data_IF_669511860012
#
_entry.id   IF_669511860012
#
_cell.length_a   1.000
_cell.length_b   1.000
_cell.length_c   1.000
_cell.angle_alpha   90.00
_cell.angle_beta   90.00
_cell.angle_gamma   90.00
#
_symmetry.space_group_name_H-M   'P 1'
#
loop_
_entity.id
_entity.type
_entity.pdbx_description
1 polymer ?
#
# COMPACT_ATOMS: atom_id res chain seq x y z
N UNK A 1 -20.11 2.33 -13.19
CA UNK A 1 -19.49 2.58 -11.38
C UNK A 1 -18.33 3.52 -11.39
N UNK A 2 -18.49 4.41 -10.60
CA UNK A 2 -17.98 5.91 -10.51
C UNK A 2 -15.94 5.65 -10.60
N UNK A 3 -15.38 5.90 -11.33
CA UNK A 3 -14.17 5.69 -11.76
C UNK A 3 -13.32 6.12 -10.25
N UNK A 4 -13.97 6.58 -9.71
CA UNK A 4 -13.30 7.09 -8.18
C UNK A 4 -12.93 5.87 -6.88
N UNK A 5 -14.46 4.94 -7.43
CA UNK A 5 -14.45 3.79 -6.63
C UNK A 5 -13.59 2.70 -7.31
N UNK A 6 -13.21 2.60 -8.62
CA UNK A 6 -12.58 1.73 -8.97
C UNK A 6 -11.42 2.01 -8.87
N UNK A 7 -10.42 2.88 -8.83
CA UNK A 7 -9.27 3.49 -8.19
C UNK A 7 -9.11 2.69 -6.90
N UNK A 8 -10.02 3.38 -6.20
CA UNK A 8 -9.88 2.90 -4.63
C UNK A 8 -9.84 1.09 -4.45
N UNK A 9 -11.14 0.59 -5.02
CA UNK A 9 -11.07 -0.76 -5.16
C UNK A 9 -9.31 -1.40 -5.43
N UNK A 10 -9.06 -0.58 -6.87
CA UNK A 10 -7.47 -1.24 -6.94
C UNK A 10 -6.25 -1.09 -6.29
N UNK A 11 -6.13 0.07 -5.38
CA UNK A 11 -5.28 0.34 -4.55
C UNK A 11 -5.68 -0.76 -2.83
N UNK A 12 -7.03 -0.72 -2.65
CA UNK A 12 -7.67 -1.91 -1.78
C UNK A 12 -6.76 -3.41 -1.81
N UNK A 13 -7.00 -3.41 -3.10
CA UNK A 13 -6.94 -4.85 -4.01
C UNK A 13 -5.10 -4.91 -3.89
N UNK A 14 -4.83 -4.63 -4.54
CA UNK A 14 -3.30 -4.35 -4.33
C UNK A 14 -2.28 -4.17 -2.98
N UNK A 15 -2.91 -3.44 -2.38
CA UNK A 15 -1.88 -3.59 -0.80
C UNK A 15 -2.18 -4.42 -0.08
N UNK A 16 -3.65 -5.27 -0.61
CA UNK A 16 -4.12 -6.47 0.20
C UNK A 16 -3.23 -7.39 -0.16
N UNK A 17 -2.74 -7.78 -1.60
CA UNK A 17 -2.44 -9.08 -1.88
C UNK A 17 -0.39 -8.61 -1.55
N UNK A 18 0.01 -7.68 -1.30
CA UNK A 18 1.39 -7.33 -1.09
C UNK A 18 1.43 -7.69 0.39
N UNK A 19 0.21 -7.17 1.26
CA UNK A 19 -0.06 -7.77 2.88
C UNK A 19 -0.08 -9.05 3.20
N UNK A 20 -0.62 -9.90 2.22
CA UNK A 20 -0.93 -11.21 2.34
C UNK A 20 0.39 -11.83 2.37
N UNK A 21 0.72 -11.58 1.36
CA UNK A 21 2.37 -12.67 0.77
C UNK A 21 3.14 -12.11 1.77
N UNK A 22 2.77 -10.73 2.49
CA UNK A 22 4.54 -10.09 3.09
C UNK A 22 4.39 -10.60 4.55
N UNK A 23 3.32 -11.41 4.74
CA UNK A 23 2.77 -12.04 6.68
C UNK A 23 3.85 -12.74 6.36
N UNK A 24 4.00 -14.14 6.43
CA UNK A 24 5.00 -15.06 6.33
C UNK A 24 6.55 -14.59 6.55
N UNK A 25 7.41 -13.96 5.74
CA UNK A 25 8.45 -13.36 5.65
C UNK A 25 8.75 -12.37 6.64
N UNK A 26 7.55 -11.74 6.73
CA UNK A 26 8.17 -10.21 7.80
C UNK A 26 7.65 -9.96 9.06
N UNK A 27 6.30 -10.61 9.16
CA UNK A 27 5.60 -10.81 10.64
C UNK A 27 6.12 -12.25 11.11
N UNK A 28 6.03 -13.23 10.34
CA UNK A 28 6.02 -14.75 10.79
C UNK A 28 7.93 -14.84 11.03
N UNK A 29 8.33 -14.32 10.56
CA UNK A 29 9.99 -14.63 10.01
C UNK A 29 10.36 -16.19 9.34
N UNK A 30 9.36 -16.44 8.69
CA UNK A 30 9.21 -18.04 8.25
C UNK A 30 9.66 -17.60 6.66
N UNK A 31 10.20 -18.56 5.84
CA UNK A 31 10.16 -18.85 4.56
C UNK A 31 8.77 -18.50 3.68
N UNK A 32 8.71 -18.22 2.62
CA UNK A 32 7.18 -18.16 1.93
C UNK A 32 7.10 -18.81 1.26
N UNK A 33 6.06 -19.60 1.43
CA UNK A 33 5.41 -20.90 1.31
C UNK A 33 4.84 -20.55 -0.45
N UNK A 34 4.55 -19.90 -0.94
CA UNK A 34 4.02 -19.22 -1.81
C UNK A 34 5.26 -18.99 -3.03
N UNK A 35 5.78 -20.08 -4.02
CA UNK A 35 7.15 -19.63 -4.73
C UNK A 35 6.93 -18.61 -5.66
N UNK A 36 7.74 -17.70 -5.84
CA UNK A 36 7.43 -16.79 -6.10
C UNK A 36 7.09 -15.45 -5.53
N UNK A 37 6.87 -15.52 -4.34
CA UNK A 37 6.57 -14.24 -3.21
C UNK A 37 7.05 -12.86 -3.44
N UNK A 38 8.26 -13.02 -3.99
CA UNK A 38 8.91 -11.57 -3.81
C UNK A 38 8.54 -10.72 -5.37
N UNK A 39 8.32 -11.92 -6.57
CA UNK A 39 7.68 -11.23 -7.45
C UNK A 39 6.35 -10.76 -7.87
N UNK A 40 5.66 -11.42 -6.78
CA UNK A 40 4.34 -10.64 -7.02
C UNK A 40 4.66 -9.80 -5.96
N UNK A 41 5.04 -9.98 -4.58
CA UNK A 41 5.02 -8.36 -4.05
C UNK A 41 5.78 -7.57 -5.24
N UNK A 42 7.04 -7.26 -5.76
CA UNK A 42 7.00 -6.63 -7.22
C UNK A 42 6.24 -5.84 -7.88
N UNK A 43 5.55 -7.00 -8.44
CA UNK A 43 4.33 -6.56 -9.74
C UNK A 43 3.34 -5.90 -8.86
N UNK A 44 3.04 -6.35 -7.78
CA UNK A 44 1.51 -5.47 -6.87
C UNK A 44 2.29 -4.52 -6.85
N UNK A 45 3.44 -4.17 -6.45
CA UNK A 45 3.95 -3.03 -5.87
C UNK A 45 3.73 -1.62 -6.72
N UNK A 46 4.22 -2.29 -8.11
CA UNK A 46 4.19 -1.55 -9.99
C UNK A 46 3.19 -1.20 -9.63
N UNK A 47 1.93 -1.76 -9.70
CA UNK A 47 0.37 -1.67 -9.70
C UNK A 47 -0.56 -0.89 -9.11
N UNK A 48 0.49 -0.94 -7.78
CA UNK A 48 0.13 -0.26 -6.20
C UNK A 48 0.20 1.16 -7.07
N UNK A 49 1.71 1.34 -7.36
CA UNK A 49 2.06 2.48 -7.21
C UNK A 49 1.81 3.34 -8.45
N UNK A 50 1.31 2.97 -9.49
CA UNK A 50 0.65 3.39 -10.86
C UNK A 50 -0.56 3.88 -10.25
N UNK A 51 -1.26 2.71 -9.77
CA UNK A 51 -3.00 3.45 -9.57
C UNK A 51 -2.90 4.38 -8.41
N UNK A 52 -1.57 4.12 -7.48
CA UNK A 52 -1.46 5.51 -6.38
C UNK A 52 -1.25 7.17 -6.98
N UNK A 53 -0.61 6.79 -8.12
CA UNK A 53 -0.05 8.37 -8.69
C UNK A 53 -1.48 8.74 -9.23
N UNK A 54 -1.88 7.75 -10.07
CA UNK A 54 -3.14 8.22 -10.84
C UNK A 54 -4.25 8.80 -9.83
N UNK A 55 -4.91 7.86 -9.10
CA UNK A 55 -5.67 8.45 -7.89
C UNK A 55 -4.95 9.88 -7.44
N UNK A 56 -3.93 10.20 -6.85
CA UNK A 56 -3.69 11.24 -6.67
C UNK A 56 -3.84 12.36 -7.64
N UNK A 57 -3.58 12.17 -8.78
CA UNK A 57 -3.92 13.00 -9.89
C UNK A 57 -5.34 13.17 -10.35
N UNK A 58 -5.57 12.22 -10.18
CA UNK A 58 -7.49 12.41 -10.63
C UNK A 58 -8.09 12.97 -9.52
N UNK A 59 -7.55 13.11 -8.51
CA UNK A 59 -8.03 13.51 -7.10
C UNK A 59 -7.88 15.36 -7.06
N UNK A 60 -6.85 15.53 -7.31
CA UNK A 60 -6.29 17.07 -7.59
C UNK A 60 -7.06 17.78 -8.97
N UNK A 61 -7.16 17.08 -10.19
CA UNK A 61 -7.84 17.24 -11.12
C UNK A 61 -9.45 17.30 -11.24
N UNK A 62 -9.56 16.21 -10.55
CA UNK A 62 -11.55 16.52 -10.36
C UNK A 62 -11.78 17.01 -8.86
N UNK A 63 -10.92 17.82 -8.36
CA UNK A 63 -11.66 18.44 -6.81
C UNK A 63 -12.07 17.60 -6.23
N UNK A 64 -11.85 16.27 -6.46
CA UNK A 64 -12.63 15.00 -5.49
C UNK A 64 -12.59 14.76 -4.28
N UNK A 65 -11.42 15.36 -3.56
CA UNK A 65 -11.41 15.59 -2.37
C UNK A 65 -12.05 16.41 -1.54
N UNK A 66 -12.71 17.39 -2.20
CA UNK A 66 -14.13 18.02 -1.99
C UNK A 66 -15.43 17.25 -1.43
N UNK A 67 -15.34 16.09 -2.29
CA UNK A 67 -16.52 15.09 -1.93
C UNK A 67 -16.75 14.49 -0.41
N UNK A 68 -15.58 14.43 0.08
CA UNK A 68 -14.79 14.22 1.46
C UNK A 68 -14.41 14.97 2.80
N UNK A 69 -15.67 14.95 3.76
CA UNK A 69 -15.85 15.77 4.94
C UNK A 69 -15.47 14.90 6.15
N UNK A 70 -15.24 15.50 7.12
CA UNK A 70 -14.93 15.48 8.46
C UNK A 70 -14.15 13.71 8.36
N UNK A 71 -14.92 13.07 9.47
CA UNK A 71 -14.23 11.90 9.74
C UNK A 71 -14.00 10.64 8.25
N UNK A 72 -14.50 11.18 6.90
CA UNK A 72 -14.17 10.42 5.48
C UNK A 72 -12.93 11.08 5.25
N UNK A 73 -12.72 12.19 5.45
CA UNK A 73 -11.67 12.88 4.73
C UNK A 73 -10.26 12.58 5.55
N UNK A 74 -10.47 12.47 6.76
CA UNK A 74 -9.34 11.52 7.36
C UNK A 74 -8.95 10.02 7.57
N UNK A 75 -10.14 9.41 7.14
CA UNK A 75 -10.11 7.98 7.16
C UNK A 75 -9.62 7.84 5.66
N UNK A 76 -9.35 8.82 4.72
CA UNK A 76 -8.98 9.16 2.70
C UNK A 76 -7.45 9.43 3.22
N UNK A 77 -7.28 10.00 4.23
CA UNK A 77 -6.05 10.71 3.84
C UNK A 77 -5.07 9.44 4.77
N UNK A 78 -5.04 8.97 5.33
CA UNK A 78 -4.45 8.45 6.80
C UNK A 78 -4.29 6.93 6.03
N UNK A 79 -5.42 6.57 5.03
CA UNK A 79 -5.32 5.32 3.88
C UNK A 79 -4.39 5.49 3.08
N UNK A 80 -4.78 6.95 2.12
CA UNK A 80 -3.71 7.30 1.29
C UNK A 80 -2.13 7.19 2.22
N UNK A 81 -2.14 7.88 3.38
CA UNK A 81 -0.65 7.80 3.82
C UNK A 81 -0.11 6.29 4.32
N UNK A 82 -0.67 5.46 4.80
CA UNK A 82 -0.44 3.92 4.80
C UNK A 82 -0.34 3.66 3.93
N UNK A 83 -0.82 3.52 2.58
CA UNK A 83 -0.31 3.08 1.03
C UNK A 83 0.97 3.76 0.43
N UNK A 84 1.18 5.12 0.56
CA UNK A 84 2.29 5.41 0.61
C UNK A 84 4.14 5.38 1.61
N UNK A 85 3.32 4.85 2.31
CA UNK A 85 4.34 4.31 3.80
C UNK A 85 4.56 2.63 3.40
N UNK A 86 3.95 1.84 2.82
CA UNK A 86 3.82 0.86 2.06
C UNK A 86 4.92 0.56 0.88
N UNK A 87 4.59 1.85 -0.07
CA UNK A 87 4.76 1.89 -1.25
C UNK A 87 6.74 2.10 -0.71
N UNK A 88 7.01 3.23 0.38
CA UNK A 88 8.47 3.48 0.04
C UNK A 88 9.06 2.40 0.82
N UNK A 89 8.29 1.79 1.76
CA UNK A 89 9.00 0.67 2.17
C UNK A 89 9.47 -0.33 1.37
N UNK A 90 8.52 -0.46 0.36
CA UNK A 90 8.23 -1.71 -0.21
C UNK A 90 9.94 -1.30 -1.48
N UNK A 91 9.82 0.10 -1.35
CA UNK A 91 10.91 -0.03 -2.64
C UNK A 91 12.01 0.13 -2.33
N UNK A 92 12.40 0.49 -0.95
CA UNK A 92 13.65 0.33 -0.13
C UNK A 92 14.20 -1.29 -0.17
N UNK A 93 13.12 -1.88 0.32
CA UNK A 93 13.39 -3.19 0.54
C UNK A 93 13.61 -4.04 -0.81
N UNK A 94 12.29 -3.83 -2.18
CA UNK A 94 12.95 -4.28 -2.88
C UNK A 94 14.33 -4.03 -3.78
N UNK A 95 14.68 -3.09 -3.80
CA UNK A 95 16.09 -2.64 -4.43
C UNK A 95 17.34 -3.38 -3.37
N UNK A 96 16.76 -3.62 -2.44
CA UNK A 96 18.27 -4.55 -1.48
C UNK A 96 18.27 -5.95 -2.16
N UNK A 97 16.67 -6.46 -1.37
CA UNK A 97 16.80 -7.79 -1.46
C UNK A 97 17.15 -8.99 -2.79
N UNK A 98 17.60 -8.09 -3.42
CA UNK A 98 17.80 -8.78 -5.22
C UNK A 98 16.67 -8.94 -5.72
N UNK A 99 15.43 -8.41 -4.96
CA UNK A 99 14.04 -8.20 -5.55
C UNK A 99 13.99 -6.93 -6.69
N UNK A 100 14.62 -6.58 -7.11
CA UNK A 100 14.21 -5.58 -7.76
C UNK A 100 15.67 -5.38 -8.97
N UNK A 101 15.74 -5.56 -10.36
CA UNK A 101 17.10 -5.90 -11.71
C UNK A 101 17.91 -4.47 -11.42
N UNK A 102 17.78 -3.29 -10.26
CA UNK A 102 18.69 -2.49 -9.93
C UNK A 102 18.75 -2.95 -8.30
N UNK A 103 19.89 -3.93 -7.79
CA UNK A 103 20.53 -4.35 -6.44
C UNK A 103 21.51 -3.58 -6.17
N UNK A 104 21.22 -2.32 -5.41
CA UNK A 104 22.59 -1.63 -4.87
C UNK A 104 22.92 -2.56 -3.36
N UNK A 105 24.02 -2.64 -3.30
CA UNK A 105 24.08 -2.96 -1.70
C UNK A 105 23.94 -2.07 -0.77
N UNK A 106 23.23 -2.16 -0.42
CA UNK A 106 22.91 -1.18 0.92
C UNK A 106 23.78 -1.55 2.12
N UNK A 107 24.71 -0.83 2.68
CA UNK A 107 25.57 -1.38 4.66
C UNK A 107 24.46 -2.57 5.55
N UNK A 108 25.23 -3.82 6.10
CA UNK A 108 24.12 -4.24 6.57
C UNK A 108 23.57 -3.23 7.66
N UNK A 109 23.81 -1.91 8.42
CA UNK A 109 23.40 -1.27 9.13
C UNK A 109 21.81 -1.01 8.74
N UNK A 110 21.71 -0.58 7.91
CA UNK A 110 20.07 -0.07 7.15
C UNK A 110 19.40 -1.66 6.97
N UNK A 111 19.78 -2.43 6.79
CA UNK A 111 18.76 -3.66 6.77
C UNK A 111 18.37 -4.31 8.05
N UNK A 112 18.87 -3.74 9.22
CA UNK A 112 18.79 -4.14 10.60
C UNK A 112 17.82 -3.16 11.07
N UNK A 113 17.70 -1.85 10.67
CA UNK A 113 16.58 -0.88 10.71
C UNK A 113 15.65 -1.01 9.50
N UNK A 114 15.44 -1.53 8.38
CA UNK A 114 14.32 -1.98 7.46
C UNK A 114 13.82 -3.43 7.58
N UNK A 115 13.88 -4.24 7.94
CA UNK A 115 13.38 -4.96 8.26
C UNK A 115 12.25 -4.63 9.04
N UNK A 116 12.05 -4.39 10.52
CA UNK A 116 11.79 -3.78 11.13
C UNK A 116 10.20 -2.62 10.65
N UNK A 117 10.69 -1.68 10.26
CA UNK A 117 10.54 -0.21 9.09
C UNK A 117 9.13 -1.32 8.40
N UNK A 118 9.64 -2.24 7.90
CA UNK A 118 8.82 -2.89 6.91
C UNK A 118 7.78 -3.85 7.53
N UNK A 119 7.63 -4.61 8.68
CA UNK A 119 6.97 -4.81 9.66
C UNK A 119 5.73 -3.76 9.95
N UNK A 120 5.81 -2.91 10.39
CA UNK A 120 5.61 -1.83 10.86
C UNK A 120 4.66 -1.18 9.89
N UNK A 121 5.33 -1.15 8.94
CA UNK A 121 4.53 -0.49 7.53
C UNK A 121 3.63 -1.86 6.62
N UNK A 122 3.26 -2.69 7.06
CA UNK A 122 2.73 -3.48 6.87
C UNK A 122 1.29 -3.93 7.88
N UNK A 123 1.80 -3.63 9.46
CA UNK A 123 0.74 -3.09 10.19
C UNK A 123 -0.32 -1.53 10.09
N UNK A 124 0.30 -0.65 9.32
CA UNK A 124 -0.46 0.33 9.28
C UNK A 124 -0.62 0.23 7.95
N UNK A 125 -0.49 -0.68 6.42
CA UNK A 125 -1.04 -0.99 5.49
C UNK A 125 -2.29 -1.89 5.90
N UNK A 126 -2.24 -2.19 6.88
CA UNK A 126 -3.10 -3.34 7.22
C UNK A 126 -4.63 -1.93 7.87
N UNK A 127 -4.72 -1.17 8.47
CA UNK A 127 -4.77 -0.19 9.20
C UNK A 127 -6.18 0.73 8.04
N UNK A 128 -4.74 1.20 7.21
CA UNK A 128 -5.38 1.61 6.07
C UNK A 128 -6.01 0.96 5.08
N UNK A 129 -6.17 -0.11 4.72
CA UNK A 129 -7.10 -1.19 3.99
C UNK A 129 -8.87 -0.90 4.63
N UNK A 130 -8.36 -0.96 6.00
CA UNK A 130 -9.79 -1.08 6.89
C UNK A 130 -10.14 0.25 6.46
N UNK A 131 -9.61 1.31 6.75
CA UNK A 131 -9.82 2.56 6.58
C UNK A 131 -9.96 3.52 5.70
N UNK A 132 -9.70 2.77 4.05
CA UNK A 132 -10.22 2.71 2.72
C UNK A 132 -11.75 2.00 2.39
N UNK A 133 -11.48 0.59 3.20
CA UNK A 133 -12.90 -0.07 3.24
C UNK A 133 -14.53 0.98 3.50
N UNK A 134 -14.15 1.81 4.44
CA UNK A 134 -14.95 2.21 5.37
C UNK A 134 -15.39 3.36 4.51
N UNK A 135 -14.74 4.35 3.55
CA UNK A 135 -14.68 5.22 2.86
C UNK A 135 -15.49 4.95 1.54
N UNK A 136 -15.54 3.63 0.74
CA UNK A 136 -16.02 2.42 0.17
C UNK A 136 -17.54 2.46 0.08
N UNK A 137 -17.56 1.59 1.22
CA UNK A 137 -18.60 1.08 1.92
C UNK A 137 -19.71 1.94 3.09
N UNK A 138 -19.12 3.30 2.83
CA UNK A 138 -19.85 4.29 4.07
C UNK A 138 -21.78 4.15 3.02
N UNK A 139 -22.42 4.55 4.16
CA UNK A 139 -23.73 4.27 3.68
C UNK A 139 -23.71 5.43 2.87
N UNK A 140 -24.40 6.19 1.81
CA UNK A 140 -24.92 7.46 1.03
C UNK A 140 -25.73 7.76 2.24
N UNK A 141 -26.06 7.96 3.38
CA UNK A 141 -26.67 9.00 4.48
C UNK A 141 -26.93 9.98 3.80
N UNK A 142 -28.40 9.81 2.73
CA UNK A 142 -28.69 11.73 2.25
C UNK A 142 -29.11 11.71 3.46
N UNK A 143 -28.43 13.24 4.03
CA UNK A 143 -29.25 14.29 5.00
C UNK A 143 -29.13 15.09 3.74
#
# INVERSE_FOLDING_TARGET
MDINKILLWGLIISSAVIVIVSIQPYILGTEPTIPGTGMIVKIFSIILGILFVVRVVYVIKNKTGKKYKGMTLLACALGMLSIAFLLFTGLLVGNYSGFLPVSVDLSQSIDQILIPLRTISIYFAIAGIIMLLSVILKPSFRT
#
